data_IF_285676450963
#
_entry.id   IF_285676450963
#
_cell.length_a   1.000
_cell.length_b   1.000
_cell.length_c   1.000
_cell.angle_alpha   90.00
_cell.angle_beta   90.00
_cell.angle_gamma   90.00
#
_symmetry.space_group_name_H-M   'P 1'
#
loop_
_entity.id
_entity.type
_entity.pdbx_description
1 polymer ?
#
# COMPACT_ATOMS: atom_id res chain seq x y z
N UNK A 1 -47.67 14.84 89.37
CA UNK A 1 -47.60 13.78 88.04
C UNK A 1 -48.79 14.72 87.16
N UNK A 2 -47.87 15.66 86.40
CA UNK A 2 -48.60 16.30 85.65
C UNK A 2 -49.23 16.00 84.23
N UNK A 3 -50.31 16.65 83.85
CA UNK A 3 -50.91 16.77 82.72
C UNK A 3 -50.42 17.90 81.53
N UNK A 4 -50.81 17.52 80.26
CA UNK A 4 -50.41 18.06 78.75
C UNK A 4 -50.47 19.73 79.08
N UNK A 5 -49.58 20.32 78.01
CA UNK A 5 -49.62 21.18 77.60
C UNK A 5 -48.98 21.17 76.07
N UNK A 6 -49.81 21.16 75.12
CA UNK A 6 -49.12 21.83 73.86
C UNK A 6 -48.21 23.21 73.67
N UNK A 7 -46.95 23.12 72.63
CA UNK A 7 -47.97 23.52 71.41
C UNK A 7 -46.59 23.44 70.06
N UNK A 8 -47.48 23.94 68.85
CA UNK A 8 -46.39 24.33 67.62
C UNK A 8 -45.80 23.66 66.75
N UNK A 9 -46.06 23.38 65.79
CA UNK A 9 -45.67 23.16 64.40
C UNK A 9 -44.72 24.75 63.74
N UNK A 10 -43.49 24.42 63.52
CA UNK A 10 -42.98 25.40 62.46
C UNK A 10 -42.14 24.05 61.47
N UNK A 11 -42.48 24.63 60.29
CA UNK A 11 -41.94 24.08 58.68
C UNK A 11 -40.66 24.69 58.62
N UNK A 12 -39.59 23.37 58.24
CA UNK A 12 -38.74 24.24 57.25
C UNK A 12 -38.59 23.10 56.31
N UNK A 13 -38.52 23.78 55.36
CA UNK A 13 -38.43 23.05 53.59
C UNK A 13 -36.89 22.92 53.75
N UNK A 14 -36.50 21.38 53.65
CA UNK A 14 -35.19 21.39 52.81
C UNK A 14 -35.30 21.18 51.44
N UNK A 15 -33.96 22.08 50.94
CA UNK A 15 -34.13 21.29 49.31
C UNK A 15 -33.30 20.51 49.37
N UNK A 16 -33.62 19.47 48.35
CA UNK A 16 -32.45 18.87 48.01
C UNK A 16 -31.89 19.50 47.00
N UNK A 17 -30.78 19.63 47.37
CA UNK A 17 -29.17 19.67 45.81
C UNK A 17 -28.61 18.26 45.79
N UNK A 18 -29.34 17.44 44.45
CA UNK A 18 -28.46 16.61 44.67
C UNK A 18 -27.08 17.38 43.64
N UNK A 19 -25.57 17.21 44.63
CA UNK A 19 -24.56 17.11 43.82
C UNK A 19 -24.30 15.51 42.90
N UNK A 20 -24.03 15.70 41.22
CA UNK A 20 -23.88 14.99 40.49
C UNK A 20 -21.83 15.09 40.62
N UNK A 21 -21.93 13.62 41.15
CA UNK A 21 -20.45 13.75 41.55
C UNK A 21 -20.07 13.08 40.13
N UNK A 22 -19.12 13.83 39.10
CA UNK A 22 -18.71 13.91 37.90
C UNK A 22 -17.85 12.16 38.50
N UNK A 23 -17.77 11.36 37.55
CA UNK A 23 -17.02 10.17 37.52
C UNK A 23 -15.90 10.39 36.81
N UNK A 24 -14.79 10.91 37.51
CA UNK A 24 -13.38 11.20 37.14
C UNK A 24 -12.97 9.50 37.00
N UNK A 25 -12.83 8.81 35.49
CA UNK A 25 -12.42 8.24 35.10
C UNK A 25 -10.65 7.84 35.60
N UNK A 26 -10.14 7.25 36.93
CA UNK A 26 -9.03 7.29 37.07
C UNK A 26 -7.82 6.85 35.73
N UNK A 27 -7.38 7.00 35.13
CA UNK A 27 -6.15 7.06 34.61
C UNK A 27 -5.30 6.54 35.37
N UNK A 28 -4.78 5.02 35.00
CA UNK A 28 -3.36 4.28 35.18
C UNK A 28 -2.67 4.93 34.20
N UNK A 29 -2.06 5.96 35.21
CA UNK A 29 -0.40 6.53 34.75
C UNK A 29 0.17 5.53 34.83
N UNK A 30 0.84 4.59 33.69
CA UNK A 30 2.43 4.46 33.39
C UNK A 30 2.28 5.67 32.93
N UNK A 31 3.56 5.92 33.84
CA UNK A 31 4.74 7.65 33.34
C UNK A 31 4.88 7.56 31.78
N UNK A 32 4.38 6.11 31.15
CA UNK A 32 4.78 6.68 29.60
C UNK A 32 3.67 6.50 28.63
N UNK A 33 2.19 6.47 29.10
CA UNK A 33 1.49 6.19 28.08
C UNK A 33 0.28 6.79 28.88
N UNK A 34 0.06 7.54 28.11
CA UNK A 34 -2.07 7.77 28.57
C UNK A 34 -2.81 7.84 27.48
N UNK A 35 -3.98 6.88 27.93
CA UNK A 35 -5.32 6.57 26.88
C UNK A 35 -5.72 7.93 27.02
N UNK A 36 -5.77 8.28 25.84
CA UNK A 36 -7.12 9.49 25.58
C UNK A 36 -8.31 9.14 25.70
N UNK A 37 -8.75 8.25 24.34
CA UNK A 37 -9.70 7.36 24.52
C UNK A 37 -9.86 5.61 24.14
N UNK A 38 -10.73 5.33 24.99
CA UNK A 38 -10.37 3.89 24.70
C UNK A 38 -11.46 3.06 23.74
N UNK A 39 -12.34 3.82 23.30
CA UNK A 39 -13.41 3.62 22.93
C UNK A 39 -13.18 2.75 21.22
N UNK A 40 -13.65 2.78 20.20
CA UNK A 40 -13.81 2.89 18.94
C UNK A 40 -14.54 3.64 18.22
N UNK A 41 -14.79 4.65 17.10
CA UNK A 41 -15.91 5.08 16.68
C UNK A 41 -15.79 4.88 15.16
N UNK A 42 -17.01 5.39 14.67
CA UNK A 42 -17.48 4.92 13.35
C UNK A 42 -18.11 6.92 13.51
N UNK A 43 -17.61 6.73 11.76
CA UNK A 43 -17.81 7.74 11.31
C UNK A 43 -18.14 7.83 9.93
N UNK A 44 -18.56 8.38 8.97
CA UNK A 44 -19.45 8.50 7.74
C UNK A 44 -21.05 8.57 7.52
N UNK A 45 -21.64 8.31 6.37
CA UNK A 45 -23.00 8.08 6.01
C UNK A 45 -23.26 7.04 5.53
N UNK A 46 -22.99 5.78 5.76
CA UNK A 46 -23.84 4.30 5.97
C UNK A 46 -23.39 3.69 6.57
N UNK A 47 -24.16 2.53 6.87
CA UNK A 47 -24.27 1.66 8.16
C UNK A 47 -23.44 0.54 7.97
N UNK A 48 -22.60 0.15 8.83
CA UNK A 48 -21.63 -1.01 8.97
C UNK A 48 -21.42 -2.27 9.76
N UNK A 49 -22.54 -2.64 9.76
CA UNK A 49 -22.90 -4.04 10.75
C UNK A 49 -21.46 -4.92 11.04
N UNK A 50 -20.66 -4.88 9.81
CA UNK A 50 -19.87 -6.02 9.50
C UNK A 50 -18.43 -5.33 10.30
N UNK A 51 -18.51 -4.04 10.53
CA UNK A 51 -17.05 -3.92 12.15
C UNK A 51 -17.42 -3.83 13.00
N UNK A 52 -17.08 -5.29 13.46
CA UNK A 52 -17.76 -5.60 15.00
C UNK A 52 -16.60 -4.44 15.92
N UNK A 53 -16.01 -4.05 16.00
CA UNK A 53 -15.10 -3.08 16.72
C UNK A 53 -15.50 -2.38 17.10
N UNK A 54 -16.78 -1.18 16.00
CA UNK A 54 -17.31 0.02 16.35
C UNK A 54 -18.89 0.20 16.66
N UNK A 55 -19.54 0.83 16.49
CA UNK A 55 -21.28 0.84 16.74
C UNK A 55 -21.56 0.80 14.62
N UNK A 56 -22.36 0.01 14.60
CA UNK A 56 -22.74 -0.27 13.09
C UNK A 56 -23.52 1.25 12.42
N UNK A 57 -24.00 2.36 13.41
CA UNK A 57 -24.24 3.65 12.69
C UNK A 57 -23.12 4.78 12.97
N UNK A 58 -22.97 5.42 12.09
CA UNK A 58 -21.86 6.33 11.88
C UNK A 58 -22.51 7.24 13.46
N UNK A 59 -21.04 7.68 14.11
CA UNK A 59 -21.51 9.22 15.57
C UNK A 59 -21.28 10.49 14.87
N UNK A 60 -20.92 10.36 13.73
CA UNK A 60 -20.68 11.95 12.75
C UNK A 60 -19.48 11.72 11.65
N UNK A 61 -19.52 12.69 11.40
CA UNK A 61 -18.21 13.16 10.61
C UNK A 61 -16.93 13.65 10.88
N UNK A 62 -16.20 13.21 11.87
CA UNK A 62 -15.44 13.39 12.77
C UNK A 62 -15.12 13.51 14.51
N UNK A 63 -14.37 13.79 15.31
CA UNK A 63 -14.37 13.12 16.57
C UNK A 63 -13.67 14.69 17.21
N UNK A 64 -14.37 15.10 18.24
CA UNK A 64 -13.51 16.46 19.22
C UNK A 64 -13.99 16.10 20.18
N UNK A 65 -12.81 15.72 21.04
CA UNK A 65 -12.59 15.87 22.68
C UNK A 65 -11.18 16.79 23.71
N UNK A 66 -11.68 16.95 24.88
CA UNK A 66 -10.46 17.72 25.41
C UNK A 66 -10.04 16.80 26.19
N UNK A 67 -8.66 17.10 26.74
CA UNK A 67 -8.14 15.94 27.45
C UNK A 67 -6.55 16.32 27.97
N UNK A 68 -6.52 16.64 29.69
CA UNK A 68 -5.71 17.00 30.44
C UNK A 68 -4.27 16.41 30.19
N UNK A 69 -3.02 16.92 29.80
CA UNK A 69 -1.53 16.48 29.88
C UNK A 69 -0.98 17.68 29.87
N UNK A 70 0.51 17.52 29.65
CA UNK A 70 1.48 18.42 29.88
C UNK A 70 2.50 18.48 28.52
N UNK A 71 3.13 19.84 28.90
CA UNK A 71 4.17 20.33 27.56
C UNK A 71 4.94 18.86 26.97
N UNK A 72 4.95 18.65 25.77
CA UNK A 72 5.84 18.08 25.39
C UNK A 72 7.44 18.24 25.28
N UNK A 73 8.35 18.27 25.80
CA UNK A 73 9.66 19.42 25.43
C UNK A 73 10.06 17.82 24.42
N UNK A 74 9.97 17.02 24.27
CA UNK A 74 10.47 16.45 23.19
C UNK A 74 9.17 15.66 22.19
N UNK A 75 9.95 15.26 21.05
CA UNK A 75 8.70 14.32 19.80
C UNK A 75 8.21 13.27 20.98
N UNK A 76 6.65 13.19 21.20
CA UNK A 76 6.08 12.08 21.39
C UNK A 76 5.09 11.19 20.53
N UNK A 77 4.70 10.09 20.71
CA UNK A 77 4.15 9.58 20.10
C UNK A 77 2.26 9.81 20.43
N UNK A 78 1.51 9.46 19.38
CA UNK A 78 0.09 9.38 19.20
C UNK A 78 -0.59 8.09 18.85
N UNK A 79 -0.87 6.72 19.31
CA UNK A 79 -1.06 5.59 18.75
C UNK A 79 -2.32 5.33 18.84
N UNK A 80 -3.42 5.03 17.96
CA UNK A 80 -4.72 4.26 17.71
C UNK A 80 -4.76 3.21 16.32
N UNK A 81 -6.55 2.90 16.68
CA UNK A 81 -6.49 1.95 15.51
C UNK A 81 -7.20 2.35 14.35
N UNK A 82 -7.45 2.20 13.24
CA UNK A 82 -8.24 3.14 11.82
C UNK A 82 -8.68 1.15 10.94
N UNK A 83 -9.63 1.93 9.89
CA UNK A 83 -9.85 1.22 9.35
C UNK A 83 -10.36 1.56 8.46
N UNK A 84 -10.68 1.47 6.80
CA UNK A 84 -11.07 2.21 5.67
C UNK A 84 -11.23 3.80 5.51
N UNK A 85 -9.77 3.69 5.74
CA UNK A 85 -9.35 4.96 5.86
C UNK A 85 -8.72 5.34 3.62
N UNK A 86 -10.18 6.00 3.30
CA UNK A 86 -10.22 5.99 2.14
C UNK A 86 -9.95 7.19 0.97
N UNK A 87 -10.29 8.09 2.36
CA UNK A 87 -10.11 9.88 2.01
C UNK A 87 -9.25 10.19 2.66
N UNK A 88 -9.18 12.04 2.76
CA UNK A 88 -8.38 12.41 3.08
C UNK A 88 -8.84 13.12 4.85
N UNK A 89 -8.37 12.33 5.75
CA UNK A 89 -8.79 12.66 7.71
C UNK A 89 -7.23 12.92 8.30
N UNK A 90 -7.61 14.20 8.94
CA UNK A 90 -6.46 14.62 9.55
C UNK A 90 -6.77 14.62 11.10
N UNK A 91 -5.52 14.65 11.87
CA UNK A 91 -5.31 14.69 13.07
C UNK A 91 -5.12 16.16 13.50
N UNK A 92 -5.46 17.29 14.33
CA UNK A 92 -5.46 18.06 14.65
C UNK A 92 -4.88 18.07 16.41
N UNK A 93 -4.12 18.78 17.05
CA UNK A 93 -4.04 18.75 18.56
C UNK A 93 -3.92 20.74 18.60
N UNK A 94 -4.78 20.89 19.72
CA UNK A 94 -4.64 22.36 19.75
C UNK A 94 -5.01 23.50 18.75
N UNK A 95 -5.17 22.89 17.82
CA UNK A 95 -5.57 23.39 16.09
C UNK A 95 -4.57 23.51 14.92
N UNK A 96 -3.35 22.82 15.36
CA UNK A 96 -2.14 22.79 14.83
C UNK A 96 -2.88 20.98 14.24
N UNK A 97 -2.40 20.70 12.80
CA UNK A 97 -2.65 19.79 11.97
C UNK A 97 -1.25 18.65 12.53
N UNK A 98 -0.96 17.55 13.18
CA UNK A 98 -0.29 16.56 13.27
C UNK A 98 0.10 15.92 12.46
N UNK A 99 -1.04 15.35 11.81
CA UNK A 99 -1.05 14.16 10.58
C UNK A 99 -1.93 14.25 9.53
N UNK A 100 -1.92 13.20 8.44
CA UNK A 100 -3.03 12.90 7.74
C UNK A 100 -3.15 11.70 7.86
N UNK A 101 -4.00 10.82 8.22
CA UNK A 101 -4.12 9.74 8.46
C UNK A 101 -3.99 8.87 7.44
N UNK A 102 -2.87 7.71 7.30
CA UNK A 102 -2.65 6.94 6.68
C UNK A 102 -4.05 6.10 5.68
N UNK A 103 -3.83 5.78 4.77
CA UNK A 103 -4.84 5.15 3.63
C UNK A 103 -4.74 3.58 3.87
N UNK A 104 -5.75 3.44 4.39
CA UNK A 104 -5.56 1.61 4.48
C UNK A 104 -7.80 0.83 4.64
N UNK A 105 -7.01 -0.38 3.84
CA UNK A 105 -9.02 -0.91 3.81
C UNK A 105 -8.94 -1.96 5.61
N UNK A 106 -7.38 -2.19 6.24
CA UNK A 106 -7.48 -3.43 6.81
C UNK A 106 -7.84 -2.39 8.12
N UNK A 107 -8.25 -3.06 8.95
CA UNK A 107 -8.01 -2.96 11.05
C UNK A 107 -6.56 -2.92 11.20
N UNK A 108 -5.94 -1.59 11.06
CA UNK A 108 -4.65 -1.40 11.92
C UNK A 108 -4.08 -0.57 12.97
N UNK A 109 -3.45 -0.82 13.52
CA UNK A 109 -3.15 0.18 14.69
C UNK A 109 -1.73 1.34 14.45
N UNK A 110 -2.14 3.07 14.00
CA UNK A 110 -1.19 3.49 13.66
C UNK A 110 -0.74 4.25 14.23
N UNK A 111 0.55 5.01 13.66
CA UNK A 111 1.59 6.08 15.04
C UNK A 111 2.12 6.83 14.30
N UNK A 112 1.68 8.22 14.98
CA UNK A 112 1.97 9.39 14.44
C UNK A 112 2.45 10.35 15.37
N UNK A 113 3.79 11.07 14.98
CA UNK A 113 4.59 11.72 15.78
C UNK A 113 3.89 13.06 16.14
N UNK A 114 4.08 13.51 17.69
CA UNK A 114 3.33 14.42 18.35
C UNK A 114 4.52 15.40 18.14
N UNK A 115 5.06 16.72 17.63
CA UNK A 115 5.78 17.17 17.53
C UNK A 115 6.24 18.35 18.89
N UNK A 116 7.32 18.68 19.62
CA UNK A 116 8.02 19.21 20.63
C UNK A 116 6.51 20.55 20.71
N UNK A 117 6.07 20.63 22.05
CA UNK A 117 5.60 22.33 22.02
C UNK A 117 4.25 22.15 21.56
N UNK A 118 3.32 20.94 20.69
CA UNK A 118 2.47 20.60 20.25
C UNK A 118 0.92 21.18 21.54
N UNK A 119 1.66 20.17 22.46
CA UNK A 119 0.77 20.19 24.05
C UNK A 119 1.08 20.94 24.70
N UNK A 120 -0.16 21.47 25.85
CA UNK A 120 0.24 22.31 26.48
C UNK A 120 0.09 22.00 28.19
N UNK A 121 0.51 22.79 29.32
CA UNK A 121 -0.03 22.30 30.73
C UNK A 121 -1.65 22.68 30.53
N UNK A 122 -2.04 21.50 30.90
CA UNK A 122 -3.33 21.87 31.47
C UNK A 122 -4.76 20.82 30.11
N UNK A 123 -5.51 21.41 30.05
CA UNK A 123 -6.33 21.16 29.17
C UNK A 123 -6.02 21.50 27.47
N UNK A 124 -5.81 20.39 26.89
CA UNK A 124 -5.50 20.41 25.48
C UNK A 124 -7.21 20.18 24.40
N UNK A 125 -6.98 20.15 23.12
CA UNK A 125 -8.33 19.48 22.54
C UNK A 125 -7.69 18.62 21.19
N UNK A 126 -8.23 17.84 21.21
CA UNK A 126 -7.95 16.46 19.78
C UNK A 126 -9.22 16.80 19.11
N UNK A 127 -8.49 16.95 17.35
CA UNK A 127 -9.84 16.33 16.78
C UNK A 127 -9.37 16.04 15.71
N UNK A 128 -10.06 15.11 15.10
CA UNK A 128 -10.11 14.13 13.77
C UNK A 128 -11.05 15.00 12.63
N UNK A 129 -10.44 15.63 11.56
CA UNK A 129 -11.48 16.01 10.25
C UNK A 129 -11.45 15.67 9.21
N UNK A 130 -12.07 15.69 8.42
CA UNK A 130 -12.37 14.80 7.11
C UNK A 130 -12.89 16.62 6.11
N UNK A 131 -12.29 15.81 4.60
CA UNK A 131 -12.99 16.79 3.60
C UNK A 131 -14.28 15.89 3.14
N UNK A 132 -14.12 14.75 3.00
CA UNK A 132 -14.98 13.76 2.51
C UNK A 132 -15.57 13.06 3.71
N UNK A 133 -17.14 13.47 4.63
CA UNK A 133 -17.78 13.23 5.22
C UNK A 133 -18.45 11.95 4.96
N UNK A 134 -18.68 11.45 3.52
CA UNK A 134 -18.59 10.21 3.19
C UNK A 134 -17.93 9.55 3.10
N UNK A 135 -16.98 9.25 3.88
CA UNK A 135 -16.14 7.84 3.94
C UNK A 135 -16.22 7.41 5.35
N UNK A 136 -16.83 6.48 5.16
CA UNK A 136 -17.14 5.08 5.97
C UNK A 136 -15.81 4.89 6.88
N UNK A 137 -15.03 5.29 7.92
CA UNK A 137 -14.39 4.50 8.82
C UNK A 137 -14.60 4.31 10.23
N UNK A 138 -13.65 3.53 11.03
CA UNK A 138 -13.34 3.20 12.15
C UNK A 138 -12.09 4.15 12.34
N UNK A 139 -12.16 4.58 13.91
CA UNK A 139 -10.92 5.20 14.27
C UNK A 139 -11.29 5.14 15.99
N UNK A 140 -10.11 4.94 16.90
CA UNK A 140 -10.31 5.26 17.98
C UNK A 140 -9.36 4.13 19.10
N UNK A 141 -9.49 4.04 20.03
CA UNK A 141 -8.45 3.54 20.97
C UNK A 141 -7.13 4.50 21.06
N UNK A 142 -7.30 5.54 20.92
CA UNK A 142 -6.74 6.41 20.83
C UNK A 142 -5.41 6.42 22.13
N UNK A 143 -4.22 6.73 22.55
CA UNK A 143 -3.42 6.44 23.39
C UNK A 143 -2.25 7.84 22.95
N UNK A 144 -2.05 8.26 23.61
CA UNK A 144 -0.83 9.26 23.84
C UNK A 144 0.66 8.78 24.49
N UNK A 145 1.56 8.55 23.71
CA UNK A 145 2.90 7.91 24.33
C UNK A 145 3.97 8.91 24.55
N UNK A 146 4.58 8.73 25.84
CA UNK A 146 5.43 9.80 26.37
C UNK A 146 7.12 9.18 25.87
N UNK A 147 7.10 9.11 24.32
CA UNK A 147 8.27 8.38 23.96
C UNK A 147 7.98 8.58 21.96
N UNK A 148 9.19 8.67 21.53
CA UNK A 148 8.97 8.80 19.73
C UNK A 148 8.21 7.75 19.55
N UNK A 149 8.26 7.50 18.40
CA UNK A 149 7.75 6.20 17.61
C UNK A 149 8.30 5.09 17.51
N UNK A 150 9.97 5.38 17.31
CA UNK A 150 11.15 4.62 17.20
C UNK A 150 11.12 3.95 18.60
N UNK A 151 11.14 4.44 19.67
CA UNK A 151 11.02 4.27 21.16
C UNK A 151 9.60 2.81 21.56
N UNK A 152 8.35 3.64 20.80
CA UNK A 152 7.37 2.56 21.12
C UNK A 152 7.79 0.94 20.57
N UNK A 153 7.55 1.73 18.91
CA UNK A 153 8.00 -0.13 18.73
C UNK A 153 9.18 -0.21 18.45
N UNK A 154 9.91 -0.37 19.52
CA UNK A 154 11.13 -0.88 19.53
C UNK A 154 12.23 -0.75 18.45
N UNK A 155 11.67 0.16 17.60
CA UNK A 155 12.60 0.52 16.57
C UNK A 155 14.26 0.05 15.99
N UNK A 156 14.87 -0.88 14.97
CA UNK A 156 15.85 -0.96 14.74
C UNK A 156 16.30 -0.52 13.22
N UNK A 157 17.36 0.38 13.39
CA UNK A 157 17.68 0.81 11.58
C UNK A 157 18.77 -0.55 11.01
N UNK A 158 18.39 -0.99 9.79
CA UNK A 158 19.19 -1.65 9.08
C UNK A 158 19.54 -0.90 7.87
N UNK A 159 21.10 -0.94 7.55
CA UNK A 159 21.19 -0.57 6.10
C UNK A 159 22.02 -1.73 5.14
N UNK A 160 21.92 -1.90 4.12
CA UNK A 160 22.49 -2.80 3.39
C UNK A 160 23.21 -2.14 2.15
N UNK A 161 23.60 -3.02 1.28
CA UNK A 161 23.69 -2.81 0.29
C UNK A 161 23.62 -3.96 -1.29
N UNK A 162 23.03 -3.89 -2.44
CA UNK A 162 22.53 -4.81 -3.25
C UNK A 162 23.54 -4.72 -4.54
N UNK A 163 24.66 -5.48 -4.46
CA UNK A 163 25.80 -5.61 -6.09
C UNK A 163 25.59 -6.73 -6.88
N UNK A 164 26.37 -6.59 -7.87
CA UNK A 164 25.87 -7.55 -8.61
C UNK A 164 27.49 -8.17 -8.42
N UNK A 165 27.95 -9.62 -8.85
CA UNK A 165 28.83 -10.35 -8.38
C UNK A 165 30.00 -10.29 -9.09
N UNK A 166 30.27 -9.53 -9.92
CA UNK A 166 31.04 -9.88 -11.32
C UNK A 166 31.98 -8.05 -10.87
N UNK A 167 31.59 -7.19 -11.09
CA UNK A 167 31.60 -6.07 -11.19
C UNK A 167 31.62 -5.11 -9.71
N UNK A 168 30.95 -6.06 -8.84
CA UNK A 168 30.95 -5.14 -7.67
C UNK A 168 30.09 -4.12 -7.38
N UNK A 169 29.79 -3.25 -8.03
CA UNK A 169 29.00 -2.03 -8.80
C UNK A 169 27.59 -2.32 -8.02
N UNK A 170 27.28 -1.29 -7.51
CA UNK A 170 26.27 -1.35 -6.36
C UNK A 170 24.82 -1.42 -8.21
N UNK A 171 23.55 -2.12 -7.75
CA UNK A 171 22.61 -1.85 -8.51
C UNK A 171 21.24 -1.32 -8.03
N UNK A 172 20.26 -1.23 -8.38
CA UNK A 172 19.14 -1.59 -8.37
C UNK A 172 18.51 -2.30 -7.85
N UNK A 173 17.53 -2.93 -7.04
CA UNK A 173 17.44 -3.65 -6.61
C UNK A 173 15.44 -3.74 -5.84
N UNK A 174 15.13 -4.72 -5.38
CA UNK A 174 14.14 -5.10 -4.47
C UNK A 174 14.70 -5.75 -3.89
N UNK A 175 14.19 -5.16 -2.08
CA UNK A 175 14.85 -5.83 -1.06
C UNK A 175 13.27 -6.19 -0.07
N UNK A 176 12.99 -7.93 0.04
CA UNK A 176 11.65 -7.55 0.56
C UNK A 176 12.38 -8.32 2.40
N UNK A 177 11.42 -7.77 3.31
CA UNK A 177 11.75 -8.38 4.46
C UNK A 177 10.79 -8.69 5.32
N UNK A 178 10.94 -9.98 5.80
CA UNK A 178 9.96 -10.76 6.37
C UNK A 178 10.20 -11.07 7.87
N UNK A 179 9.25 -11.35 8.66
CA UNK A 179 9.87 -12.58 9.81
C UNK A 179 10.01 -13.99 9.82
N UNK A 180 10.08 -14.77 10.51
CA UNK A 180 10.60 -16.02 10.34
C UNK A 180 9.29 -16.81 10.02
N UNK A 181 8.58 -16.42 9.99
CA UNK A 181 7.31 -16.89 9.70
C UNK A 181 7.01 -16.91 8.37
N UNK A 182 7.88 -15.69 7.43
CA UNK A 182 7.46 -15.25 5.95
C UNK A 182 6.27 -14.60 5.97
N UNK A 183 5.99 -13.38 7.10
CA UNK A 183 5.34 -12.35 6.97
C UNK A 183 6.12 -11.31 6.95
N UNK A 184 5.30 -10.45 6.05
CA UNK A 184 6.36 -8.81 5.44
C UNK A 184 6.08 -8.05 6.67
N UNK A 185 7.06 -7.13 6.98
CA UNK A 185 7.23 -6.22 8.02
C UNK A 185 6.81 -5.00 7.73
N UNK A 186 6.25 -4.12 8.53
CA UNK A 186 6.12 -2.93 8.35
C UNK A 186 7.21 -2.06 8.46
N UNK A 187 7.79 -1.17 7.21
CA UNK A 187 8.58 -0.33 6.90
C UNK A 187 8.57 0.84 7.57
N UNK A 188 9.09 1.53 8.06
CA UNK A 188 9.64 2.77 8.86
C UNK A 188 10.73 3.94 8.22
N UNK A 189 10.40 5.13 8.05
CA UNK A 189 11.22 6.17 7.56
C UNK A 189 12.49 5.80 6.65
N UNK A 190 12.04 4.64 5.69
CA UNK A 190 12.36 4.41 4.25
C UNK A 190 12.62 5.18 3.43
N UNK A 191 11.43 5.67 3.39
CA UNK A 191 10.71 6.63 1.96
C UNK A 191 11.84 8.06 1.53
N UNK A 192 12.61 7.73 0.79
CA UNK A 192 13.28 8.82 -0.15
C UNK A 192 13.27 8.72 -1.62
N UNK A 193 13.74 10.03 -2.45
CA UNK A 193 13.78 10.34 -3.77
C UNK A 193 14.36 8.91 -4.34
N UNK A 194 15.42 7.91 -3.92
CA UNK A 194 15.77 7.10 -3.96
C UNK A 194 15.52 6.01 -3.88
N UNK A 195 14.35 5.87 -2.83
CA UNK A 195 13.38 4.61 -2.10
C UNK A 195 12.04 4.66 -2.28
N UNK A 196 11.25 3.86 -2.97
CA UNK A 196 9.75 3.38 -2.86
C UNK A 196 9.64 2.27 -2.17
N UNK A 197 8.53 2.09 -0.74
CA UNK A 197 8.40 1.34 -0.12
C UNK A 197 7.18 0.78 -0.24
N UNK A 198 6.61 -0.24 0.02
CA UNK A 198 5.47 -0.92 0.15
C UNK A 198 5.73 -2.04 1.94
N UNK A 199 4.35 -2.73 1.86
CA UNK A 199 4.64 -3.27 3.42
C UNK A 199 5.80 -3.95 2.72
N UNK A 200 6.90 -4.62 4.14
CA UNK A 200 7.72 -5.34 3.95
C UNK A 200 8.91 -5.60 2.73
N UNK A 201 8.35 -4.37 1.82
CA UNK A 201 9.36 -4.26 0.45
C UNK A 201 9.93 -3.04 0.42
N UNK A 202 10.97 -2.64 -0.24
CA UNK A 202 11.93 -1.47 -0.26
C UNK A 202 12.54 -1.38 -1.54
N UNK A 203 12.26 -0.85 -2.15
CA UNK A 203 12.61 -0.77 -3.77
C UNK A 203 14.69 0.54 -3.77
N UNK A 204 15.01 -0.31 -4.27
CA UNK A 204 16.41 1.38 -4.60
C UNK A 204 16.77 1.16 -5.70
N UNK A 205 17.14 2.60 -6.18
CA UNK A 205 17.72 2.88 -7.71
C UNK A 205 19.08 2.64 -7.13
N UNK A 206 19.81 2.75 -6.19
CA UNK A 206 21.25 3.20 -6.11
C UNK A 206 21.62 1.56 -5.45
N UNK A 207 20.81 0.89 -5.36
CA UNK A 207 21.22 -0.29 -4.81
C UNK A 207 21.59 -0.37 -2.93
N UNK A 208 21.59 1.01 -2.45
CA UNK A 208 21.63 0.96 -1.18
C UNK A 208 20.40 1.17 -0.82
N UNK A 209 19.87 0.37 0.58
CA UNK A 209 19.27 0.43 1.42
C UNK A 209 19.10 1.00 2.28
N UNK A 210 17.95 1.65 2.95
CA UNK A 210 18.11 2.24 4.34
C UNK A 210 16.22 2.10 5.04
N UNK A 211 16.25 2.06 6.36
CA UNK A 211 14.93 1.36 6.66
C UNK A 211 14.92 1.12 8.37
N UNK A 212 13.95 1.15 8.95
CA UNK A 212 14.25 0.71 10.22
C UNK A 212 12.83 -0.16 10.50
N UNK A 213 12.96 -1.02 11.22
CA UNK A 213 11.90 -2.33 11.42
C UNK A 213 12.04 -2.55 13.41
N UNK A 214 10.81 -3.19 13.45
CA UNK A 214 10.57 -3.51 15.34
C UNK A 214 12.17 -4.33 15.35
N UNK A 215 12.73 -4.48 16.69
CA UNK A 215 13.83 -4.93 17.10
C UNK A 215 12.94 -6.67 16.86
N UNK A 216 13.99 -7.65 16.77
CA UNK A 216 13.25 -9.26 16.40
C UNK A 216 14.45 -10.17 14.87
N UNK A 217 13.70 -11.07 15.04
CA UNK A 217 14.33 -11.47 14.04
C UNK A 217 13.27 -11.95 12.78
N UNK A 218 14.57 -11.57 11.87
CA UNK A 218 14.32 -10.88 10.24
C UNK A 218 15.31 -11.60 9.37
N UNK A 219 14.02 -11.60 8.15
CA UNK A 219 14.57 -12.52 6.97
C UNK A 219 14.55 -11.52 5.80
N UNK A 220 15.97 -11.30 5.08
CA UNK A 220 15.53 -10.17 4.18
C UNK A 220 16.29 -10.52 2.76
N UNK A 221 15.60 -10.80 1.79
CA UNK A 221 15.62 -11.23 0.55
C UNK A 221 16.04 -9.98 -0.35
N UNK A 222 17.06 -9.92 -1.40
CA UNK A 222 16.97 -9.14 -2.79
C UNK A 222 17.21 -9.68 -4.38
N UNK A 223 16.30 -9.37 -5.03
CA UNK A 223 16.10 -9.27 -6.47
C UNK A 223 15.86 -8.40 -7.35
N UNK A 224 16.11 -8.30 -8.23
CA UNK A 224 16.05 -7.22 -9.95
C UNK A 224 15.38 -8.16 -11.21
N UNK A 225 14.47 -8.63 -10.67
CA UNK A 225 13.88 -9.01 -11.70
C UNK A 225 14.01 -10.92 -12.18
N UNK A 226 13.68 -11.46 -12.75
CA UNK A 226 13.72 -12.62 -13.18
C UNK A 226 15.16 -13.36 -14.21
N UNK A 227 16.05 -12.40 -14.73
CA UNK A 227 17.25 -12.56 -15.16
C UNK A 227 18.18 -12.28 -13.97
N UNK A 228 17.93 -12.03 -12.91
CA UNK A 228 19.29 -12.66 -11.96
C UNK A 228 18.73 -13.04 -10.53
N UNK A 229 20.30 -13.59 -9.84
CA UNK A 229 19.57 -14.28 -8.72
C UNK A 229 19.01 -13.63 -7.70
N UNK A 230 18.86 -14.36 -6.41
CA UNK A 230 18.16 -14.31 -5.34
C UNK A 230 19.47 -13.64 -4.62
N UNK A 231 19.35 -12.97 -3.26
CA UNK A 231 20.25 -13.10 -2.33
C UNK A 231 19.74 -12.90 -1.24
N UNK A 232 19.95 -13.55 0.16
CA UNK A 232 18.98 -13.46 1.23
C UNK A 232 20.20 -13.58 2.44
N UNK A 233 19.58 -12.99 3.51
CA UNK A 233 20.16 -12.81 4.87
C UNK A 233 19.08 -12.65 6.15
N UNK A 234 19.62 -13.57 7.42
CA UNK A 234 19.07 -13.57 8.50
C UNK A 234 19.72 -12.72 9.62
N UNK A 235 18.79 -11.83 10.02
CA UNK A 235 19.28 -10.72 10.88
C UNK A 235 18.64 -11.18 12.33
N UNK A 236 19.46 -11.08 13.35
CA UNK A 236 19.16 -11.03 14.66
C UNK A 236 18.97 -9.37 15.80
N UNK A 237 18.02 -8.31 15.33
CA UNK A 237 17.99 -7.11 15.71
C UNK A 237 17.61 -6.71 17.23
N UNK A 238 18.79 -6.17 17.74
CA UNK A 238 18.16 -6.01 19.36
C UNK A 238 18.36 -4.73 19.63
N UNK A 239 17.79 -4.28 20.61
CA UNK A 239 18.36 -2.61 21.14
C UNK A 239 19.18 -2.78 22.51
N UNK A 240 19.86 -1.58 22.96
CA UNK A 240 20.38 -1.08 22.11
C UNK A 240 21.50 -1.32 21.02
N UNK A 241 21.51 -0.54 19.55
CA UNK A 241 21.97 -1.34 18.50
C UNK A 241 23.18 -2.10 18.62
N UNK A 242 23.04 -3.38 18.87
CA UNK A 242 24.02 -4.37 18.45
C UNK A 242 23.32 -5.63 17.33
N UNK A 243 23.23 -5.18 16.83
CA UNK A 243 22.92 -6.49 15.82
C UNK A 243 24.14 -6.99 15.55
N UNK A 244 24.16 -8.65 15.81
CA UNK A 244 25.60 -9.50 16.22
C UNK A 244 25.50 -10.39 14.84
N UNK A 245 26.38 -10.48 14.21
CA UNK A 245 26.34 -11.32 13.59
C UNK A 245 27.23 -12.03 13.95
N UNK A 246 27.25 -13.68 14.61
CA UNK A 246 28.43 -14.40 15.02
C UNK A 246 29.41 -13.45 15.93
N UNK A 247 28.81 -12.57 16.54
CA UNK A 247 29.99 -11.29 17.41
C UNK A 247 30.85 -9.93 16.93
N UNK A 248 30.36 -10.14 15.01
CA UNK A 248 30.79 -8.49 14.87
C UNK A 248 29.81 -7.78 14.43
N UNK A 249 29.80 -6.58 14.68
CA UNK A 249 29.48 -5.62 14.53
C UNK A 249 28.62 -5.26 12.91
N UNK A 250 27.65 -5.67 12.67
CA UNK A 250 26.60 -4.82 11.28
C UNK A 250 26.27 -4.25 11.47
N UNK A 251 26.16 -2.53 10.57
CA UNK A 251 25.28 -2.48 9.24
C UNK A 251 26.46 -2.49 8.40
N UNK A 252 26.89 -3.35 7.30
CA UNK A 252 27.25 -3.13 5.88
C UNK A 252 26.95 -4.56 5.43
N UNK A 253 25.61 -5.23 5.23
CA UNK A 253 25.62 -6.42 4.77
C UNK A 253 25.74 -6.25 3.21
N UNK A 254 26.26 -6.81 2.67
CA UNK A 254 26.30 -6.81 0.99
C UNK A 254 25.35 -8.01 0.66
N UNK A 255 24.23 -8.11 0.13
CA UNK A 255 23.50 -8.77 -0.90
C UNK A 255 23.92 -8.67 -2.16
N UNK A 256 24.55 -9.90 -2.79
CA UNK A 256 25.33 -10.16 -3.75
C UNK A 256 24.41 -10.89 -4.93
N UNK A 257 23.82 -10.35 -6.46
CA UNK A 257 23.46 -11.28 -6.85
C UNK A 257 23.91 -11.37 -8.54
N UNK A 258 23.71 -12.32 -8.88
CA UNK A 258 24.65 -12.99 -10.09
C UNK A 258 23.46 -13.18 -11.40
N UNK A 259 24.14 -12.04 -12.47
CA UNK A 259 22.96 -12.32 -13.22
C UNK A 259 23.51 -13.89 -14.39
N UNK A 260 22.25 -14.47 -14.08
CA UNK A 260 22.00 -16.05 -14.46
C UNK A 260 21.65 -16.12 -15.71
N UNK A 261 20.76 -15.45 -16.19
CA UNK A 261 20.25 -15.54 -17.96
C UNK A 261 21.28 -14.44 -18.45
N UNK A 262 21.54 -15.69 -19.48
CA UNK A 262 22.26 -14.86 -20.88
C UNK A 262 21.21 -13.75 -21.65
N UNK A 263 20.74 -12.77 -21.93
CA UNK A 263 19.75 -11.96 -23.08
C UNK A 263 20.13 -11.61 -23.90
N UNK A 264 21.20 -11.54 -24.09
CA UNK A 264 21.75 -11.38 -25.53
C UNK A 264 20.95 -10.55 -26.56
N UNK A 265 20.25 -9.91 -26.83
CA UNK A 265 19.46 -9.21 -27.99
C UNK A 265 18.02 -9.86 -27.68
N UNK A 266 17.75 -9.81 -26.57
CA UNK A 266 16.57 -9.28 -25.86
C UNK A 266 16.48 -8.21 -25.00
N UNK A 267 15.10 -7.95 -25.05
CA UNK A 267 14.93 -6.41 -23.74
C UNK A 267 13.94 -7.13 -22.45
N UNK A 268 14.12 -7.12 -21.48
CA UNK A 268 13.37 -6.85 -20.38
C UNK A 268 12.11 -5.81 -20.32
N UNK A 269 11.06 -5.76 -20.80
CA UNK A 269 10.19 -4.93 -21.35
C UNK A 269 8.73 -4.95 -20.53
N UNK A 270 8.19 -3.92 -19.92
CA UNK A 270 6.64 -3.74 -19.28
C UNK A 270 6.24 -2.90 -20.37
N UNK A 271 5.10 -3.13 -20.54
CA UNK A 271 4.22 -2.77 -21.35
C UNK A 271 2.69 -1.86 -21.31
N UNK A 272 2.71 -2.46 -20.02
CA UNK A 272 1.20 -1.98 -18.97
C UNK A 272 1.73 -1.40 -17.67
N UNK A 273 1.45 -0.07 -17.82
CA UNK A 273 2.00 0.63 -16.86
C UNK A 273 1.09 1.53 -16.50
N UNK A 274 0.74 1.73 -14.82
CA UNK A 274 0.31 2.68 -14.16
C UNK A 274 0.80 3.68 -12.98
N UNK A 275 0.19 4.71 -13.36
CA UNK A 275 0.70 5.46 -11.60
C UNK A 275 -0.32 6.00 -10.90
N UNK A 276 -0.62 6.34 -9.99
CA UNK A 276 -1.24 7.03 -8.96
C UNK A 276 -1.15 9.23 -9.92
N UNK A 277 -0.51 9.05 -9.72
CA UNK A 277 -0.02 10.09 -10.73
C UNK A 277 -0.92 11.20 -11.71
N UNK A 278 -1.13 9.63 -12.61
CA UNK A 278 -1.54 10.18 -14.24
C UNK A 278 -3.22 9.54 -14.12
N UNK A 279 -2.78 8.45 -13.43
CA UNK A 279 -4.05 7.16 -13.51
C UNK A 279 -5.40 7.59 -12.62
N UNK A 280 -5.22 8.07 -11.59
CA UNK A 280 -6.02 8.48 -10.40
C UNK A 280 -6.24 7.00 -9.62
N UNK A 281 -5.59 6.00 -9.95
CA UNK A 281 -5.39 4.31 -9.41
C UNK A 281 -4.21 3.83 -9.14
N UNK A 282 -4.00 3.20 -8.32
CA UNK A 282 -2.46 2.15 -7.99
C UNK A 282 -1.98 3.00 -6.61
N UNK A 283 -0.70 2.55 -6.42
CA UNK A 283 0.00 3.20 -5.27
C UNK A 283 0.78 4.23 -5.31
N UNK A 284 1.56 4.43 -6.44
CA UNK A 284 3.13 4.75 -6.83
C UNK A 284 2.82 6.03 -7.03
N UNK A 285 3.22 7.16 -7.10
CA UNK A 285 3.67 8.06 -7.46
C UNK A 285 4.26 7.83 -8.69
N UNK A 286 4.23 8.77 -10.08
CA UNK A 286 5.53 8.53 -11.17
C UNK A 286 6.99 8.67 -10.99
N UNK A 287 7.51 9.06 -9.51
CA UNK A 287 8.52 9.10 -9.00
C UNK A 287 8.73 7.63 -8.40
N UNK A 288 8.16 7.30 -7.74
CA UNK A 288 8.24 5.68 -7.32
C UNK A 288 8.29 5.06 -7.96
N UNK A 289 7.56 4.99 -9.21
CA UNK A 289 7.84 4.21 -10.55
C UNK A 289 9.20 4.33 -11.40
N UNK A 290 9.49 5.49 -11.17
CA UNK A 290 10.94 5.10 -11.66
C UNK A 290 11.87 4.25 -10.71
N UNK A 291 12.04 4.40 -9.62
CA UNK A 291 12.67 3.40 -8.84
C UNK A 291 12.24 1.95 -8.92
N UNK A 292 10.90 1.91 -8.89
CA UNK A 292 10.62 0.34 -9.00
C UNK A 292 10.89 -0.20 -10.49
N UNK A 293 10.80 0.51 -11.35
CA UNK A 293 10.96 -0.04 -12.75
C UNK A 293 12.84 -0.11 -12.77
N UNK A 294 13.63 0.31 -12.36
CA UNK A 294 14.99 0.31 -12.09
C UNK A 294 15.28 -1.28 -10.98
N UNK A 295 14.54 -1.18 -10.54
CA UNK A 295 14.52 -2.08 -9.21
C UNK A 295 14.34 -3.59 -9.32
N UNK A 296 12.98 -3.56 -10.30
CA UNK A 296 12.91 -4.51 -10.97
C UNK A 296 13.38 -5.16 -12.46
N UNK A 297 14.12 -4.11 -12.62
CA UNK A 297 15.54 -5.06 -13.82
C UNK A 297 14.44 -4.84 -15.12
N UNK A 298 13.47 -3.75 -15.18
CA UNK A 298 12.61 -3.17 -16.37
C UNK A 298 13.62 -2.52 -17.48
N UNK A 299 14.32 -3.38 -18.71
CA UNK A 299 14.99 -2.29 -19.63
C UNK A 299 13.96 -1.22 -20.56
N UNK A 300 13.01 -1.72 -20.86
CA UNK A 300 11.74 -0.59 -21.59
C UNK A 300 10.82 -0.53 -21.07
N UNK A 301 9.99 0.45 -20.31
CA UNK A 301 8.97 0.67 -20.00
C UNK A 301 8.08 1.53 -20.76
N UNK A 302 6.73 1.17 -20.96
CA UNK A 302 6.07 1.95 -21.55
C UNK A 302 4.99 2.57 -20.90
N UNK A 303 4.91 3.89 -20.84
CA UNK A 303 3.49 5.20 -20.28
C UNK A 303 2.66 4.78 -20.47
N UNK A 304 1.63 3.66 -19.69
CA UNK A 304 0.06 3.18 -20.16
C UNK A 304 -0.71 3.94 -19.28
N UNK A 305 -0.89 5.34 -18.57
CA UNK A 305 -1.76 6.10 -18.28
C UNK A 305 -2.94 5.73 -18.93
N UNK A 306 -4.17 5.37 -18.29
CA UNK A 306 -5.51 5.61 -18.88
C UNK A 306 -6.10 6.71 -19.19
N UNK A 307 -6.04 6.61 -21.13
CA UNK A 307 -6.42 7.94 -21.72
C UNK A 307 -5.49 8.85 -21.78
N UNK A 308 -3.94 9.10 -21.21
CA UNK A 308 -3.11 10.20 -21.41
C UNK A 308 -2.03 9.28 -22.47
N UNK A 309 -1.55 10.34 -22.92
CA UNK A 309 -0.43 10.38 -23.33
C UNK A 309 0.81 10.29 -23.13
N UNK A 310 1.18 9.43 -21.26
CA UNK A 310 2.02 10.18 -20.40
C UNK A 310 3.55 9.99 -21.06
N UNK A 311 4.45 11.16 -20.89
CA UNK A 311 5.89 10.94 -21.02
C UNK A 311 6.79 11.00 -19.67
N UNK A 312 7.27 9.69 -18.99
CA UNK A 312 8.08 9.34 -17.99
C UNK A 312 9.88 10.25 -18.52
N UNK A 313 9.93 10.58 -19.39
CA UNK A 313 11.28 10.85 -19.47
C UNK A 313 11.81 12.13 -18.59
N UNK A 314 10.84 13.10 -18.64
CA UNK A 314 11.54 14.11 -17.86
C UNK A 314 11.61 14.14 -16.48
N UNK A 315 10.85 12.18 -15.80
CA UNK A 315 11.21 12.29 -14.41
C UNK A 315 12.01 11.58 -14.12
N UNK A 316 12.41 10.64 -15.18
CA UNK A 316 13.40 9.74 -15.44
C UNK A 316 14.94 10.38 -15.50
N UNK A 317 15.12 11.60 -16.57
CA UNK A 317 16.08 12.30 -16.33
C UNK A 317 16.67 12.91 -15.03
N UNK A 318 15.33 13.59 -14.50
CA UNK A 318 15.68 14.60 -13.05
C UNK A 318 15.99 13.73 -12.23
N UNK A 319 15.88 12.02 -12.26
CA UNK A 319 16.28 11.22 -10.75
C UNK A 319 17.32 10.56 -11.49
N UNK A 320 17.96 10.51 -12.80
CA UNK A 320 19.63 10.32 -13.16
C UNK A 320 19.40 8.71 -13.61
N UNK A 321 18.36 7.74 -14.09
CA UNK A 321 17.89 6.76 -14.50
C UNK A 321 18.30 6.20 -15.76
N UNK A 322 18.33 7.09 -16.51
CA UNK A 322 18.41 6.84 -18.06
C UNK A 322 19.14 5.99 -18.08
N UNK A 323 20.30 5.42 -17.54
CA UNK A 323 21.07 4.22 -17.55
C UNK A 323 20.72 3.11 -17.46
N UNK A 324 19.41 2.68 -16.46
CA UNK A 324 18.21 1.82 -16.16
C UNK A 324 17.65 0.80 -17.12
N UNK A 325 16.67 2.23 -18.16
CA UNK A 325 15.90 1.76 -18.83
C UNK A 325 15.43 2.76 -19.74
N UNK A 326 14.63 2.55 -21.17
CA UNK A 326 14.35 3.14 -21.71
C UNK A 326 12.61 3.67 -21.47
N UNK A 327 12.58 4.39 -21.70
CA UNK A 327 11.02 5.39 -21.72
C UNK A 327 10.27 4.99 -23.01
N UNK A 328 8.71 4.74 -23.14
CA UNK A 328 8.41 5.09 -24.31
C UNK A 328 6.78 5.56 -24.20
N UNK A 329 6.70 6.74 -24.64
CA UNK A 329 4.98 7.38 -24.31
C UNK A 329 4.09 6.07 -25.21
N UNK A 330 2.99 5.52 -24.13
CA UNK A 330 2.30 5.43 -24.84
C UNK A 330 0.73 5.64 -23.94
N UNK A 331 -0.14 4.99 -24.00
CA UNK A 331 -1.56 5.15 -23.81
C UNK A 331 -2.05 3.78 -23.44
N UNK A 332 -2.89 3.37 -22.07
CA UNK A 332 -3.67 2.34 -21.94
C UNK A 332 -5.33 3.14 -22.66
N UNK A 333 -5.46 2.82 -24.28
CA UNK A 333 -6.68 3.40 -24.24
C UNK A 333 -8.04 2.59 -23.73
N UNK A 334 -8.82 3.28 -23.00
CA UNK A 334 -9.50 2.70 -22.17
C UNK A 334 -11.19 2.53 -22.84
N UNK A 335 -11.64 1.53 -23.12
CA UNK A 335 -13.11 1.65 -24.31
C UNK A 335 -14.08 0.80 -23.46
N UNK A 336 -15.26 1.55 -23.76
CA UNK A 336 -16.13 0.38 -23.94
C UNK A 336 -16.45 -1.23 -24.23
N UNK A 337 -15.14 -1.57 -24.94
CA UNK A 337 -15.59 -2.86 -25.20
C UNK A 337 -13.94 -3.74 -24.78
N UNK A 338 -13.12 -2.91 -24.52
CA UNK A 338 -11.79 -3.45 -23.79
C UNK A 338 -10.80 -2.07 -23.93
N UNK A 339 -9.78 -2.78 -23.29
CA UNK A 339 -8.50 -1.59 -23.16
C UNK A 339 -7.23 -2.18 -24.39
N UNK A 340 -6.79 -1.22 -24.41
CA UNK A 340 -5.57 -1.33 -25.63
C UNK A 340 -4.29 -0.72 -25.26
N UNK A 341 -3.27 -1.09 -24.63
CA UNK A 341 -2.33 -0.35 -24.92
C UNK A 341 -1.46 -0.06 -26.39
N UNK A 342 -1.35 1.21 -26.73
CA UNK A 342 -0.95 1.70 -27.88
C UNK A 342 0.41 2.93 -27.61
N UNK A 343 1.49 2.51 -28.42
CA UNK A 343 2.63 3.15 -28.28
C UNK A 343 3.32 3.18 -29.92
N UNK A 344 4.65 3.87 -30.02
CA UNK A 344 4.85 4.69 -29.03
C UNK A 344 3.64 5.71 -29.84
N UNK A 345 3.49 6.81 -28.93
CA UNK A 345 2.61 7.62 -29.47
C UNK A 345 3.60 9.41 -28.43
N UNK A 346 2.90 10.31 -28.90
CA UNK A 346 3.53 11.85 -28.96
C UNK A 346 2.87 12.50 -28.00
N UNK A 347 3.16 12.63 -26.53
CA UNK A 347 2.46 13.64 -25.28
C UNK A 347 1.74 14.64 -25.84
N UNK A 348 1.99 15.50 -26.51
CA UNK A 348 1.72 16.86 -26.97
C UNK A 348 0.55 16.11 -28.26
N UNK A 349 0.39 15.24 -28.77
CA UNK A 349 -0.86 15.19 -29.29
C UNK A 349 -2.10 14.67 -28.71
N UNK A 350 -2.94 14.62 -29.48
CA UNK A 350 -4.67 14.20 -28.72
C UNK A 350 -4.39 12.87 -28.34
N UNK A 351 -5.03 12.20 -27.52
CA UNK A 351 -5.42 11.15 -27.16
C UNK A 351 -6.05 10.50 -28.34
N UNK A 352 -5.48 8.80 -28.45
CA UNK A 352 -6.25 7.98 -29.47
C UNK A 352 -8.06 8.16 -28.91
N UNK A 353 -8.83 7.61 -30.01
CA UNK A 353 -10.50 7.65 -29.55
C UNK A 353 -10.54 6.49 -28.89
N UNK A 354 -11.60 6.70 -27.59
CA UNK A 354 -11.85 5.54 -26.92
C UNK A 354 -13.10 5.64 -27.02
N UNK A 355 -14.25 6.01 -27.20
CA UNK A 355 -15.97 6.11 -27.55
C UNK A 355 -16.49 4.97 -28.25
N UNK A 356 -15.88 4.82 -28.81
CA UNK A 356 -16.16 3.80 -30.03
C UNK A 356 -16.27 2.58 -29.34
N UNK A 357 -16.94 1.75 -30.70
CA UNK A 357 -17.31 0.37 -30.31
C UNK A 357 -17.32 -0.92 -31.21
N UNK A 358 -16.40 -0.43 -31.96
CA UNK A 358 -15.83 -0.89 -32.87
C UNK A 358 -14.54 -1.74 -33.26
N UNK A 359 -13.75 -2.80 -33.01
CA UNK A 359 -12.50 -2.91 -32.84
C UNK A 359 -11.82 -2.46 -34.12
N UNK A 360 -11.87 -2.50 -35.11
CA UNK A 360 -11.04 -2.06 -36.26
C UNK A 360 -11.07 -0.44 -36.16
N UNK A 361 -12.17 0.36 -36.13
CA UNK A 361 -11.90 1.69 -36.12
C UNK A 361 -11.00 2.28 -34.57
N UNK A 362 -11.16 1.67 -33.67
CA UNK A 362 -10.61 2.19 -32.39
C UNK A 362 -8.59 1.90 -32.90
N UNK A 363 -8.66 0.46 -32.95
CA UNK A 363 -7.17 0.36 -33.71
C UNK A 363 -6.65 1.32 -35.00
N UNK A 364 -7.45 1.62 -35.83
CA UNK A 364 -7.01 2.10 -36.64
C UNK A 364 -7.14 4.04 -36.56
N UNK A 365 -8.00 4.44 -35.17
CA UNK A 365 -7.48 5.27 -34.72
C UNK A 365 -6.54 5.52 -33.80
N UNK A 366 -6.11 4.16 -33.41
CA UNK A 366 -4.81 4.35 -32.83
C UNK A 366 -3.28 4.57 -33.59
N UNK A 367 -3.71 4.11 -34.46
CA UNK A 367 -2.55 3.45 -35.56
C UNK A 367 -2.66 5.29 -36.04
N UNK A 368 -3.84 6.12 -36.58
CA UNK A 368 -3.80 7.94 -36.97
C UNK A 368 -3.31 8.17 -36.15
N UNK A 369 -2.92 7.95 -34.70
CA UNK A 369 -2.38 9.04 -33.79
C UNK A 369 -0.96 8.72 -33.39
N UNK A 370 -0.16 7.25 -34.10
CA UNK A 370 0.94 7.46 -34.23
C UNK A 370 1.34 5.84 -33.69
N UNK A 371 0.12 4.80 -33.33
CA UNK A 371 1.28 3.87 -32.38
C UNK A 371 1.69 2.73 -33.76
N UNK A 372 2.47 2.11 -33.43
CA UNK A 372 3.06 1.46 -33.89
C UNK A 372 3.11 0.25 -33.17
N UNK A 373 2.54 -0.28 -32.38
CA UNK A 373 2.36 -1.44 -31.48
C UNK A 373 0.74 -1.09 -30.80
N UNK A 374 -0.14 -2.05 -30.90
CA UNK A 374 -1.32 -2.08 -30.66
C UNK A 374 -1.56 -3.33 -29.84
N UNK A 375 -1.36 -3.74 -28.43
CA UNK A 375 -1.99 -4.49 -27.64
C UNK A 375 -3.12 -4.76 -27.23
N UNK A 376 -4.22 -6.18 -26.67
CA UNK A 376 -5.36 -5.94 -26.16
C UNK A 376 -5.11 -6.62 -24.64
N UNK A 377 -5.21 -5.70 -24.02
CA UNK A 377 -4.93 -5.62 -22.21
C UNK A 377 -6.08 -6.62 -21.98
N UNK A 378 -5.72 -7.57 -20.97
CA UNK A 378 -6.15 -7.98 -19.52
C UNK A 378 -7.58 -8.68 -20.31
N UNK A 379 -7.38 -9.57 -21.23
CA UNK A 379 -9.02 -10.28 -22.40
C UNK A 379 -9.86 -10.53 -21.81
N UNK A 380 -9.62 -10.91 -20.13
CA UNK A 380 -10.77 -11.84 -19.26
C UNK A 380 -11.03 -11.24 -18.61
N UNK A 381 -10.76 -9.91 -18.21
CA UNK A 381 -11.16 -8.75 -17.35
C UNK A 381 -12.25 -8.17 -17.91
N UNK A 382 -13.81 -7.71 -17.46
CA UNK A 382 -13.59 -7.87 -15.54
C UNK A 382 -14.10 -9.04 -15.18
N UNK A 383 -14.75 -9.81 -16.31
CA UNK A 383 -14.97 -11.48 -15.70
C UNK A 383 -14.29 -12.29 -17.04
N UNK A 384 -14.64 -13.68 -17.06
CA UNK A 384 -14.43 -14.32 -18.30
C UNK A 384 -15.28 -14.40 -19.27
N UNK A 385 -16.67 -14.01 -18.71
CA UNK A 385 -17.70 -14.17 -19.37
C UNK A 385 -17.78 -12.14 -20.25
N UNK A 386 -17.36 -11.49 -19.67
CA UNK A 386 -17.67 -10.08 -19.98
C UNK A 386 -16.73 -9.38 -20.30
N UNK A 387 -15.22 -10.00 -20.24
CA UNK A 387 -14.68 -9.50 -21.39
C UNK A 387 -14.30 -9.64 -22.53
N UNK A 388 -13.30 -9.07 -23.34
CA UNK A 388 -13.51 -8.80 -25.08
C UNK A 388 -13.47 -10.62 -25.56
N UNK A 389 -12.43 -11.26 -24.93
CA UNK A 389 -12.56 -12.89 -24.98
C UNK A 389 -14.13 -13.51 -24.90
N UNK A 390 -15.23 -13.43 -23.53
CA UNK A 390 -15.70 -13.79 -23.10
C UNK A 390 -16.98 -13.45 -24.43
N UNK A 391 -17.04 -11.86 -24.59
CA UNK A 391 -17.82 -11.51 -25.47
C UNK A 391 -18.04 -12.21 -27.07
N UNK A 392 -16.69 -12.17 -27.29
CA UNK A 392 -16.13 -13.21 -28.40
C UNK A 392 -16.72 -14.57 -28.38
N UNK A 393 -17.07 -14.93 -27.18
CA UNK A 393 -17.05 -16.63 -27.30
C UNK A 393 -15.90 -17.33 -27.58
N UNK A 394 -14.78 -16.53 -27.27
CA UNK A 394 -13.39 -17.93 -28.19
C UNK A 394 -13.53 -18.84 -27.87
N UNK A 395 -13.35 -19.99 -28.37
CA UNK A 395 -13.00 -21.12 -27.83
C UNK A 395 -11.75 -21.23 -27.53
N UNK A 396 -11.28 -22.27 -26.43
CA UNK A 396 -9.88 -21.95 -25.85
C UNK A 396 -9.03 -22.97 -26.31
N UNK A 397 -9.22 -23.94 -27.19
CA UNK A 397 -8.69 -25.19 -27.71
C UNK A 397 -8.44 -25.29 -29.33
N UNK A 398 -9.73 -24.20 -29.84
CA UNK A 398 -9.48 -24.04 -31.39
C UNK A 398 -8.90 -22.91 -31.65
N UNK A 399 -9.03 -21.79 -31.11
CA UNK A 399 -8.38 -19.95 -31.39
C UNK A 399 -10.14 -19.82 -31.79
N UNK A 400 -11.63 -20.42 -32.23
CA UNK A 400 -11.93 -19.48 -33.11
C UNK A 400 -12.74 -18.79 -32.18
N UNK A 401 -13.22 -17.41 -32.59
CA UNK A 401 -14.39 -16.76 -32.30
C UNK A 401 -15.36 -16.13 -32.77
N UNK A 402 -16.77 -16.04 -32.24
CA UNK A 402 -17.62 -15.11 -33.16
C UNK A 402 -16.88 -13.82 -33.56
N UNK A 403 -17.37 -12.75 -34.26
CA UNK A 403 -16.83 -11.45 -34.46
C UNK A 403 -17.38 -10.93 -33.07
N UNK A 404 -16.42 -10.51 -33.08
CA UNK A 404 -16.27 -9.94 -31.42
C UNK A 404 -16.40 -8.02 -32.10
N UNK A 405 -17.58 -7.60 -31.49
CA UNK A 405 -17.58 -5.72 -31.81
C UNK A 405 -17.61 -5.32 -33.07
N UNK A 406 -17.79 -6.54 -34.02
CA UNK A 406 -18.11 -6.10 -35.91
C UNK A 406 -16.98 -6.40 -36.61
N UNK A 407 -15.59 -7.15 -35.80
CA UNK A 407 -14.64 -7.83 -36.38
C UNK A 407 -14.43 -9.17 -35.72
N UNK A 408 -14.39 -10.17 -37.37
CA UNK A 408 -14.17 -11.44 -37.02
C UNK A 408 -12.52 -11.38 -37.17
N UNK A 409 -11.73 -10.14 -37.44
CA UNK A 409 -10.40 -10.09 -37.46
C UNK A 409 -9.72 -9.11 -36.38
N UNK A 410 -8.81 -9.34 -35.29
CA UNK A 410 -8.03 -9.40 -34.22
C UNK A 410 -7.15 -8.25 -35.04
N UNK A 411 -7.29 -6.55 -34.93
CA UNK A 411 -6.34 -5.84 -36.04
C UNK A 411 -5.32 -5.30 -34.89
N UNK A 412 -5.06 -6.05 -33.61
CA UNK A 412 -4.13 -5.26 -32.56
C UNK A 412 -3.10 -6.61 -32.91
N UNK A 413 -1.92 -6.37 -32.65
CA UNK A 413 -0.07 -6.59 -32.88
C UNK A 413 0.05 -8.09 -31.78
N UNK A 414 -0.90 -7.55 -30.57
CA UNK A 414 0.08 -8.66 -29.26
C UNK A 414 -1.56 -8.55 -28.54
N UNK A 415 -1.42 -9.93 -27.71
CA UNK A 415 -2.51 -9.87 -26.43
C UNK A 415 -2.15 -10.03 -25.23
N UNK A 416 -2.06 -9.69 -23.79
CA UNK A 416 -1.87 -10.23 -22.47
C UNK A 416 -2.17 -11.25 -22.39
N UNK A 417 -1.00 -12.71 -22.18
CA UNK A 417 -1.50 -13.60 -21.79
C UNK A 417 -1.62 -14.48 -19.88
N UNK A 418 -0.65 -13.09 -19.70
CA UNK A 418 -0.70 -12.83 -18.43
C UNK A 418 -0.98 -11.49 -17.78
N UNK A 419 -2.25 -11.54 -16.50
CA UNK A 419 -1.84 -10.05 -16.10
C UNK A 419 -2.76 -10.58 -14.87
N UNK A 420 -2.43 -9.52 -13.78
CA UNK A 420 -2.52 -9.49 -11.99
C UNK A 420 -4.39 -8.95 -12.47
N UNK A 421 -4.61 -8.30 -12.92
CA UNK A 421 -6.25 -7.95 -12.95
C UNK A 421 -7.25 -9.28 -12.73
N UNK A 422 -7.09 -10.60 -13.00
CA UNK A 422 -8.33 -11.62 -13.23
C UNK A 422 -7.32 -12.88 -12.48
N UNK A 423 -7.20 -13.48 -10.85
CA UNK A 423 -6.71 -14.57 -10.89
C UNK A 423 -7.20 -15.86 -11.58
N UNK A 424 -6.46 -16.43 -12.33
CA UNK A 424 -6.99 -17.57 -13.02
C UNK A 424 -5.98 -19.11 -11.80
N UNK A 425 -6.56 -20.10 -12.06
CA UNK A 425 -6.35 -21.15 -11.52
C UNK A 425 -4.81 -21.64 -12.73
N UNK A 426 -4.08 -22.24 -12.45
CA UNK A 426 -3.02 -22.34 -12.92
C UNK A 426 -3.49 -23.47 -13.93
N UNK A 427 -3.19 -23.44 -15.39
CA UNK A 427 -4.01 -24.33 -16.28
C UNK A 427 -3.12 -25.50 -16.39
N UNK A 428 -1.62 -25.72 -15.88
CA UNK A 428 -0.87 -26.87 -15.61
C UNK A 428 -0.89 -27.47 -14.18
N UNK A 429 -1.51 -26.77 -13.16
CA UNK A 429 -1.98 -27.57 -12.27
C UNK A 429 -3.64 -28.30 -12.13
N UNK A 430 -4.55 -27.80 -13.46
CA UNK A 430 -5.36 -28.51 -13.88
C UNK A 430 -5.34 -29.96 -13.50
N UNK A 431 -4.57 -30.44 -12.60
CA UNK A 431 -4.92 -32.27 -12.43
C UNK A 431 -4.93 -32.62 -10.84
N UNK A 432 -5.89 -31.84 -10.51
CA UNK A 432 -6.58 -32.55 -9.22
C UNK A 432 -7.62 -33.75 -10.13
N UNK A 433 -7.22 -35.17 -9.85
CA UNK A 433 -8.14 -36.04 -9.96
C UNK A 433 -9.37 -36.09 -9.38
N UNK A 434 -10.68 -35.14 -9.75
CA UNK A 434 -11.97 -35.87 -8.64
C UNK A 434 -11.74 -36.73 -7.97
N UNK A 435 -11.89 -36.98 -6.44
CA UNK A 435 -11.92 -38.19 -5.81
C UNK A 435 -12.81 -39.30 -6.61
N UNK A 436 -12.00 -40.49 -6.17
CA UNK A 436 -12.53 -41.72 -6.83
C UNK A 436 -11.21 -42.91 -6.08
N UNK A 437 -12.11 -43.84 -5.93
CA UNK A 437 -11.17 -44.80 -4.37
C UNK A 437 -9.56 -45.50 -5.02
N UNK A 438 -8.63 -44.78 -4.24
CA UNK A 438 -7.42 -45.86 -4.09
C UNK A 438 -6.85 -46.57 -4.86
N UNK A 439 -5.52 -46.25 -5.58
CA UNK A 439 -4.07 -47.12 -5.57
C UNK A 439 -3.22 -46.72 -5.43
N UNK A 440 -2.16 -46.85 -4.63
CA UNK A 440 -0.91 -47.22 -4.60
C UNK A 440 -0.09 -46.19 -5.74
N UNK A 441 0.94 -45.31 -4.73
CA UNK A 441 2.47 -44.54 -5.23
C UNK A 441 3.34 -45.42 -6.04
N UNK A 442 3.74 -44.91 -6.67
CA UNK A 442 4.85 -45.21 -8.00
C UNK A 442 5.98 -43.94 -7.82
N UNK A 443 7.04 -44.26 -6.78
CA UNK A 443 8.31 -43.01 -6.83
C UNK A 443 8.79 -42.69 -8.21
N UNK A 444 9.07 -41.23 -8.75
CA UNK A 444 9.49 -40.82 -9.64
C UNK A 444 10.80 -40.98 -9.70
N UNK A 445 11.74 -41.79 -10.25
CA UNK A 445 13.02 -41.93 -10.08
C UNK A 445 13.48 -40.53 -10.31
N UNK A 446 14.69 -39.67 -9.85
CA UNK A 446 15.50 -38.85 -10.59
C UNK A 446 16.70 -39.41 -11.16
N UNK A 447 17.13 -39.35 -12.51
CA UNK A 447 18.44 -39.59 -13.38
C UNK A 447 18.84 -38.42 -13.45
N UNK A 448 20.44 -38.23 -13.21
CA UNK A 448 21.50 -37.63 -13.33
C UNK A 448 21.02 -36.06 -14.75
#
# INVERSE_FOLDING_TARGET
>A
MNRNLLPSVCVLLVSSSMVFASLRTGTTQDGQEQVLDASMHHFGDDSTPEWPEAPPEPEGSGLSFEFESTVNRGEWSLAFFQRHISNTWKIEINGKTIATVRKSDALIESYVAVPPQTLVDGTNHFKLTTDSPSDDITFGRIRLLHTTIRDALNLVSVSLVVREETTLNHIPARVTVTNPAGQLLPIYFAENLHQATREGVVYTDTGAVHFEVPAGDIHVVASRGPEWSIASLDLALVRPIEATFGGLRAPDGALTLAREVDTTGFISCDTHIHTLTFSGHGDSSVEERMVTLAGEGVELAISTDHNHNTDYAPYQERMGLGEHFTTVVGNEVTTPIGHFNAFPLNPEDEVPPHDLHDMVQLVDGMRAAGAKVVILNHPRWPSHAKGPFGVGELNHYTGDSQPVHGSSNYPFDAMELVNSCTSEDDPMLEDKPSKGPTSTSIPIRRTS
#
